data_IF_664088172324
#
_entry.id   IF_664088172324
#
_cell.length_a   1.000
_cell.length_b   1.000
_cell.length_c   1.000
_cell.angle_alpha   90.00
_cell.angle_beta   90.00
_cell.angle_gamma   90.00
#
_symmetry.space_group_name_H-M   'P 1'
#
loop_
_entity.id
_entity.type
_entity.pdbx_description
1 polymer ?
#
# COMPACT_ATOMS: atom_id res chain seq x y z
N UNK A 1 0.38 15.57 -16.87
CA UNK A 1 -0.51 14.33 -17.31
C UNK A 1 -0.06 12.93 -17.38
N UNK A 2 0.48 13.17 -18.64
CA UNK A 2 1.15 11.35 -19.28
C UNK A 2 1.87 10.78 -18.28
N UNK A 3 3.24 10.92 -17.85
CA UNK A 3 4.14 10.80 -16.85
C UNK A 3 2.90 10.74 -15.65
N UNK A 4 2.47 11.21 -14.87
CA UNK A 4 1.68 10.95 -13.53
C UNK A 4 0.51 9.66 -13.79
N UNK A 5 0.14 9.72 -15.17
CA UNK A 5 -0.86 8.63 -15.67
C UNK A 5 0.09 6.98 -15.51
N UNK A 6 1.14 7.00 -16.32
CA UNK A 6 2.02 6.02 -16.17
C UNK A 6 2.10 5.55 -14.94
N UNK A 7 2.80 6.40 -14.34
CA UNK A 7 3.21 6.18 -12.93
C UNK A 7 2.28 5.31 -12.24
N UNK A 8 0.97 5.88 -11.93
CA UNK A 8 -0.10 5.62 -10.99
C UNK A 8 -0.69 4.41 -11.52
N UNK A 9 -0.82 4.32 -12.43
CA UNK A 9 -0.92 2.87 -13.82
C UNK A 9 0.00 1.62 -12.93
N UNK A 10 1.27 1.79 -13.22
CA UNK A 10 2.32 1.03 -13.48
C UNK A 10 2.19 0.47 -11.41
N UNK A 11 1.92 1.50 -10.44
CA UNK A 11 2.17 1.22 -8.95
C UNK A 11 0.60 0.43 -8.94
N UNK A 12 -0.90 1.03 -9.49
CA UNK A 12 -1.76 0.11 -9.13
C UNK A 12 -1.84 -1.37 -9.45
N UNK A 13 -1.34 -1.75 -11.10
CA UNK A 13 -1.04 -2.62 -11.56
C UNK A 13 0.22 -3.84 -10.70
N UNK A 14 1.31 -3.63 -10.35
CA UNK A 14 1.95 -3.82 -9.27
C UNK A 14 1.85 -4.40 -8.32
N UNK A 15 0.73 -3.73 -7.79
CA UNK A 15 0.06 -3.69 -6.02
C UNK A 15 -0.56 -4.96 -6.22
N UNK A 16 -1.46 -5.38 -7.11
CA UNK A 16 -2.43 -5.99 -7.37
C UNK A 16 -1.62 -7.37 -7.65
N UNK A 17 -0.64 -7.82 -8.39
CA UNK A 17 0.35 -8.63 -9.09
C UNK A 17 1.04 -8.92 -7.71
N UNK A 18 1.55 -8.28 -7.00
CA UNK A 18 2.14 -8.78 -6.21
C UNK A 18 1.45 -9.02 -4.83
N UNK A 19 -0.10 -8.92 -4.86
CA UNK A 19 -0.99 -9.67 -4.00
C UNK A 19 -1.42 -10.77 -4.60
N UNK A 20 -1.49 -11.30 -5.99
CA UNK A 20 -1.89 -11.95 -6.39
C UNK A 20 -0.62 -13.20 -6.21
N UNK A 21 0.57 -12.97 -6.46
CA UNK A 21 1.77 -13.54 -6.08
C UNK A 21 1.85 -14.03 -4.77
N UNK A 22 1.15 -13.44 -3.65
CA UNK A 22 1.65 -13.67 -2.34
C UNK A 22 0.76 -14.57 -1.45
N UNK A 23 -0.62 -14.59 -2.06
CA UNK A 23 -1.79 -15.14 -1.94
C UNK A 23 -1.97 -16.43 -2.27
N UNK A 24 -1.95 -17.50 -1.36
CA UNK A 24 -2.40 -18.98 -1.73
C UNK A 24 -4.10 -19.06 -2.15
N UNK A 25 -4.10 -19.81 -3.16
CA UNK A 25 -5.36 -19.50 -4.03
C UNK A 25 -6.97 -19.50 -3.06
N UNK A 26 -6.97 -20.85 -1.87
CA UNK A 26 -7.91 -21.26 -0.62
C UNK A 26 -8.13 -19.36 -0.14
N UNK A 27 -7.38 -18.43 -0.09
CA UNK A 27 -7.45 -17.28 0.80
C UNK A 27 -7.21 -16.46 0.24
N UNK A 28 -7.59 -16.43 -0.95
CA UNK A 28 -7.54 -14.96 -2.38
C UNK A 28 -8.42 -14.31 -2.09
N UNK A 29 -9.68 -14.42 -1.52
CA UNK A 29 -11.26 -13.43 -0.60
C UNK A 29 -10.49 -12.85 -0.03
N UNK A 30 -9.96 -13.47 1.31
CA UNK A 30 -9.49 -12.57 2.41
C UNK A 30 -8.40 -11.73 2.21
N UNK A 31 -7.16 -12.05 1.75
CA UNK A 31 -6.03 -10.82 1.24
C UNK A 31 -6.38 -9.64 0.57
N UNK A 32 -7.24 -10.06 -0.61
CA UNK A 32 -8.02 -8.99 -1.58
C UNK A 32 -9.46 -7.98 -0.28
N UNK A 33 -10.15 -8.95 0.59
CA UNK A 33 -10.66 -7.93 1.62
C UNK A 33 -10.53 -6.92 2.00
N UNK A 34 -8.40 -7.40 3.12
CA UNK A 34 -8.11 -6.78 3.28
C UNK A 34 -7.47 -5.25 2.85
N UNK A 35 -6.83 -5.49 1.75
CA UNK A 35 -6.26 -4.65 0.45
C UNK A 35 -7.11 -3.40 0.08
N UNK A 36 -8.34 -4.07 0.08
CA UNK A 36 -9.59 -3.20 -0.15
C UNK A 36 -10.08 -2.16 0.93
N UNK A 37 -10.27 -2.74 1.91
CA UNK A 37 -10.11 -2.03 3.13
C UNK A 37 -9.37 -1.05 3.71
N UNK A 38 -8.04 -1.84 3.62
CA UNK A 38 -6.81 -0.88 3.66
C UNK A 38 -7.17 0.59 2.54
N UNK A 39 -7.09 0.43 1.50
CA UNK A 39 -7.15 1.43 0.46
C UNK A 39 -8.39 2.19 0.63
N UNK A 40 -9.33 2.00 1.22
CA UNK A 40 -10.59 3.07 1.81
C UNK A 40 -10.24 3.39 3.19
N UNK A 41 -9.55 3.19 3.84
CA UNK A 41 -8.92 3.47 5.04
C UNK A 41 -7.89 4.66 4.64
N UNK A 42 -7.11 4.79 3.82
CA UNK A 42 -5.96 5.56 3.09
C UNK A 42 -6.78 6.65 2.56
N UNK A 43 -7.70 6.47 1.81
CA UNK A 43 -8.50 7.09 0.97
C UNK A 43 -9.06 8.23 2.15
N UNK A 44 -9.70 7.89 3.43
CA UNK A 44 -10.21 8.64 4.19
C UNK A 44 -9.11 9.46 4.93
N UNK A 45 -8.41 8.52 5.30
CA UNK A 45 -7.04 9.42 6.81
C UNK A 45 -6.68 10.38 5.77
N UNK A 46 -5.83 10.21 4.85
CA UNK A 46 -4.92 11.62 3.48
C UNK A 46 -6.05 12.62 3.80
N UNK A 47 -7.40 12.75 3.60
CA UNK A 47 -8.11 13.96 3.54
C UNK A 47 -8.04 14.23 4.40
N UNK A 48 -7.96 13.65 6.11
CA UNK A 48 -8.48 13.83 7.25
C UNK A 48 -6.95 14.28 8.30
N UNK A 49 -6.16 13.60 7.52
CA UNK A 49 -4.51 14.29 8.03
C UNK A 49 -4.52 15.42 7.44
N UNK A 50 -4.72 15.76 5.75
CA UNK A 50 -4.40 16.86 5.17
C UNK A 50 -5.25 18.15 5.33
N UNK A 51 -6.82 18.01 6.01
CA UNK A 51 -7.32 18.82 6.68
C UNK A 51 -6.96 19.55 7.73
N UNK A 52 -6.49 18.48 9.13
CA UNK A 52 -6.28 18.91 10.20
C UNK A 52 -5.08 19.37 10.59
N UNK A 53 -4.05 19.51 9.10
CA UNK A 53 -2.92 20.14 9.42
C UNK A 53 -2.64 21.25 8.62
N UNK A 54 -3.89 21.64 7.32
CA UNK A 54 -4.42 22.90 7.07
C UNK A 54 -4.41 23.71 7.99
N UNK A 55 -5.96 23.30 8.60
CA UNK A 55 -6.67 23.78 9.63
C UNK A 55 -5.60 24.10 10.94
N UNK A 56 -4.32 23.77 11.25
CA UNK A 56 -3.40 23.91 12.50
C UNK A 56 -2.44 25.32 11.93
N UNK A 57 -2.01 24.77 10.77
CA UNK A 57 -1.18 26.10 9.91
C UNK A 57 -1.62 27.30 9.50
N UNK A 58 -3.02 27.50 8.77
CA UNK A 58 -3.38 28.32 8.51
C UNK A 58 -3.02 28.67 7.01
N UNK A 59 -1.90 28.83 6.73
CA UNK A 59 -0.96 28.88 4.71
C UNK A 59 -0.94 27.42 4.55
N UNK A 60 -1.15 27.84 3.03
CA UNK A 60 -1.15 26.56 2.26
C UNK A 60 0.08 25.50 1.82
N UNK A 61 1.11 26.44 1.82
CA UNK A 61 2.24 26.50 1.97
C UNK A 61 2.70 25.06 2.58
N UNK A 62 2.32 25.66 4.06
CA UNK A 62 2.85 24.69 4.94
C UNK A 62 2.01 23.33 5.05
N UNK A 63 1.09 22.91 4.68
CA UNK A 63 -0.42 22.07 4.00
C UNK A 63 0.56 21.36 3.29
N UNK A 64 0.81 21.58 1.94
CA UNK A 64 1.50 21.26 1.05
C UNK A 64 2.65 20.20 1.16
N UNK A 65 3.92 21.07 2.29
CA UNK A 65 5.01 20.38 3.18
C UNK A 65 4.46 19.28 3.71
N UNK A 66 3.61 19.61 4.70
CA UNK A 66 3.18 18.26 5.91
C UNK A 66 2.57 17.04 4.83
N UNK A 67 1.89 17.26 3.56
CA UNK A 67 1.24 15.90 2.67
C UNK A 67 2.60 15.41 2.02
N UNK A 68 3.70 16.05 1.43
CA UNK A 68 4.77 15.46 0.76
C UNK A 68 5.88 14.69 1.80
N UNK A 69 5.50 15.44 3.18
CA UNK A 69 6.25 14.88 4.44
C UNK A 69 5.65 13.51 4.65
N UNK A 70 4.19 13.21 4.70
CA UNK A 70 3.48 12.21 4.87
C UNK A 70 4.03 10.91 3.45
N UNK A 71 3.76 11.55 2.22
CA UNK A 71 4.07 10.86 1.18
C UNK A 71 5.53 10.27 1.05
N UNK A 72 6.70 10.83 1.35
CA UNK A 72 7.68 10.64 1.80
C UNK A 72 8.16 9.60 2.83
N UNK A 73 7.34 9.39 4.11
CA UNK A 73 7.31 8.46 4.82
C UNK A 73 6.73 7.17 4.46
N UNK A 74 5.81 7.54 4.26
CA UNK A 74 4.86 6.38 2.99
C UNK A 74 5.78 5.53 2.44
N UNK A 75 6.16 6.45 1.35
CA UNK A 75 7.95 5.44 0.78
C UNK A 75 8.53 5.30 1.05
N UNK A 76 9.77 5.59 2.42
CA UNK A 76 10.66 5.15 3.34
C UNK A 76 9.69 3.68 3.73
N UNK A 77 8.58 3.65 4.26
CA UNK A 77 7.89 2.59 5.06
C UNK A 77 7.61 1.33 4.16
N UNK A 78 6.92 2.00 2.58
CA UNK A 78 7.35 0.92 1.41
C UNK A 78 8.59 0.30 1.61
N UNK A 79 9.73 0.97 1.47
CA UNK A 79 11.08 0.38 1.04
C UNK A 79 11.38 -0.60 2.19
N UNK A 80 10.59 -0.25 3.37
CA UNK A 80 10.95 -1.61 4.55
C UNK A 80 10.10 -2.61 4.18
N UNK A 81 9.15 -2.29 3.70
CA UNK A 81 8.92 -4.44 2.96
C UNK A 81 9.43 -5.08 2.17
N UNK A 82 9.70 -5.80 3.53
CA UNK A 82 10.95 -6.92 2.96
C UNK A 82 10.22 -7.99 1.95
N UNK A 83 10.42 -8.06 0.42
CA UNK A 83 9.43 -8.95 -0.90
C UNK A 83 9.59 -10.68 -0.03
N UNK A 84 11.26 -10.43 -0.12
CA UNK A 84 11.76 -11.69 0.20
C UNK A 84 11.47 -12.58 0.95
N UNK A 85 11.09 -11.98 2.15
CA UNK A 85 9.69 -12.93 3.71
C UNK A 85 8.54 -13.47 2.75
N UNK A 86 8.35 -12.52 1.91
CA UNK A 86 6.78 -12.93 1.20
C UNK A 86 6.85 -13.98 1.10
N UNK A 87 7.72 -14.11 -0.22
CA UNK A 87 7.74 -15.02 -0.78
C UNK A 87 8.41 -16.58 0.03
N UNK A 88 9.44 -16.34 0.92
CA UNK A 88 9.82 -17.76 1.64
C UNK A 88 8.62 -18.25 2.93
N UNK A 89 7.63 -17.52 3.20
CA UNK A 89 6.73 -17.91 3.86
C UNK A 89 5.01 -18.69 3.01
N UNK A 90 5.22 -18.11 1.36
CA UNK A 90 4.49 -19.19 0.56
C UNK A 90 4.87 -20.18 0.30
N UNK A 91 6.35 -20.58 0.15
CA UNK A 91 7.05 -21.19 -0.28
C UNK A 91 6.91 -22.61 1.03
N UNK A 92 7.00 -22.33 2.35
CA UNK A 92 7.14 -23.33 3.25
C UNK A 92 5.72 -23.38 3.92
N UNK A 93 4.57 -22.44 3.52
CA UNK A 93 3.06 -23.50 3.24
C UNK A 93 2.57 -24.30 2.15
N UNK A 94 3.22 -24.22 0.72
CA UNK A 94 2.73 -24.90 -0.15
C UNK A 94 3.48 -26.43 0.73
N UNK A 95 5.27 -26.44 1.38
CA UNK A 95 5.34 -27.83 1.62
C UNK A 95 4.73 -28.03 2.53
N UNK A 96 4.41 -27.45 3.56
CA UNK A 96 3.08 -28.04 4.73
C UNK A 96 1.90 -29.38 4.23
N UNK A 97 1.57 -28.37 3.22
CA UNK A 97 0.22 -29.34 2.34
C UNK A 97 1.05 -30.31 1.55
N UNK A 98 2.08 -30.72 1.39
CA UNK A 98 2.47 -31.82 0.41
C UNK A 98 2.64 -33.03 1.30
N UNK A 99 3.23 -33.12 3.02
CA UNK A 99 3.25 -33.96 3.52
C UNK A 99 2.37 -34.78 4.11
N UNK A 100 0.81 -33.90 4.43
CA UNK A 100 -0.28 -34.80 4.71
C UNK A 100 -1.28 -35.19 3.62
#
# INVERSE_FOLDING_TARGET
GMLAGIAIGSSQSSSRAMLALLTPDEKMAEFFGFYSVTGRIASILGPLVYGEVSRITGDQKWAILSVVVFFVTGAIVLQTVNEEKGKLTALNWKDDIDET
#
